data_IF_030325427086
#
_entry.id   IF_030325427086
#
_cell.length_a   1.000
_cell.length_b   1.000
_cell.length_c   1.000
_cell.angle_alpha   90.00
_cell.angle_beta   90.00
_cell.angle_gamma   90.00
#
_symmetry.space_group_name_H-M   'P 1'
#
loop_
_entity.id
_entity.type
_entity.pdbx_description
1 polymer ?
#
# COMPACT_ATOMS: atom_id res chain seq x y z
N UNK A 1 -36.34 1.44 4.58
CA UNK A 1 -35.14 1.48 4.52
C UNK A 1 -34.32 0.48 3.50
N UNK A 2 -33.11 1.16 2.94
CA UNK A 2 -32.76 0.59 1.84
C UNK A 2 -31.40 0.42 2.20
N UNK A 3 -31.06 -1.01 2.44
CA UNK A 3 -29.56 -1.65 2.88
C UNK A 3 -29.04 -1.58 2.17
N UNK A 4 -27.63 -0.98 2.86
CA UNK A 4 -26.51 -0.19 1.98
C UNK A 4 -25.56 -1.86 1.51
N UNK A 5 -25.64 -1.96 0.49
CA UNK A 5 -25.06 -2.99 -0.20
C UNK A 5 -23.44 -3.01 0.31
N UNK A 6 -22.94 -3.75 0.89
CA UNK A 6 -21.41 -4.43 0.99
C UNK A 6 -20.92 -4.21 -0.62
N UNK A 7 -20.91 -3.26 -1.53
CA UNK A 7 -19.17 -3.42 -2.57
C UNK A 7 -18.00 -3.81 -2.81
N UNK A 8 -17.13 -4.54 -2.99
CA UNK A 8 -16.25 -4.67 -3.13
C UNK A 8 -15.51 -3.10 -2.93
N UNK A 9 -14.00 -3.22 -2.72
CA UNK A 9 -13.93 -1.24 -2.41
C UNK A 9 -13.36 -1.08 -4.46
N UNK A 10 -12.52 -2.33 -5.09
CA UNK A 10 -12.32 -2.43 -6.23
C UNK A 10 -13.85 -2.16 -7.29
N UNK A 11 -14.65 -2.68 -6.86
CA UNK A 11 -16.22 -1.96 -8.13
C UNK A 11 -16.61 -0.39 -7.65
N UNK A 12 -16.09 0.21 -6.94
CA UNK A 12 -16.08 1.70 -6.62
C UNK A 12 -14.78 2.02 -6.58
N UNK A 13 -13.98 1.94 -6.94
CA UNK A 13 -12.89 3.19 -6.96
C UNK A 13 -12.92 3.38 -8.23
N UNK A 14 -12.50 4.48 -9.07
CA UNK A 14 -12.00 5.03 -9.83
C UNK A 14 -10.60 4.22 -10.50
N UNK A 15 -11.23 3.66 -11.81
CA UNK A 15 -10.01 3.39 -13.04
C UNK A 15 -8.80 4.33 -13.19
N UNK A 16 -7.55 3.65 -12.40
CA UNK A 16 -6.33 4.96 -12.76
C UNK A 16 -6.12 4.79 -14.24
N UNK A 17 -5.92 4.02 -14.79
CA UNK A 17 -5.31 3.70 -16.57
C UNK A 17 -6.80 3.17 -17.34
N UNK A 18 -6.37 3.38 -18.34
CA UNK A 18 -6.87 3.74 -19.58
C UNK A 18 -6.85 2.44 -20.32
N UNK A 19 -7.80 1.77 -21.01
CA UNK A 19 -7.89 0.81 -21.94
C UNK A 19 -6.91 0.47 -22.15
N UNK A 20 -6.33 2.01 -23.69
CA UNK A 20 -4.94 1.56 -24.42
C UNK A 20 -3.71 1.61 -23.49
N UNK A 21 -3.67 2.77 -22.09
CA UNK A 21 -2.33 1.79 -21.53
C UNK A 21 -2.32 1.00 -21.54
N UNK A 22 -3.45 -0.22 -20.41
CA UNK A 22 -3.36 -1.48 -20.38
C UNK A 22 -2.76 -2.58 -21.59
N UNK A 23 -3.38 -2.04 -22.37
CA UNK A 23 -3.02 -2.96 -23.85
C UNK A 23 -1.51 -2.56 -24.51
N UNK A 24 -0.90 -1.20 -24.17
CA UNK A 24 0.20 -1.14 -24.13
C UNK A 24 1.16 -1.37 -23.26
N UNK A 25 0.87 -1.38 -22.55
CA UNK A 25 1.35 -1.98 -20.82
C UNK A 25 2.07 -3.98 -21.43
N UNK A 26 0.84 -4.05 -21.95
CA UNK A 26 0.51 -5.65 -22.26
C UNK A 26 1.84 -5.73 -23.41
N UNK A 27 1.32 -5.53 -24.10
CA UNK A 27 2.27 -5.59 -25.30
C UNK A 27 4.28 -5.36 -25.23
N UNK A 28 4.27 -4.90 -24.28
CA UNK A 28 5.45 -4.35 -23.91
C UNK A 28 6.13 -5.20 -22.74
N UNK A 29 5.30 -5.79 -21.46
CA UNK A 29 5.62 -7.02 -21.13
C UNK A 29 5.75 -7.89 -21.77
N UNK A 30 5.22 -8.51 -22.66
CA UNK A 30 5.41 -9.32 -23.67
C UNK A 30 6.20 -9.83 -24.44
N UNK A 31 6.75 -8.87 -25.00
CA UNK A 31 8.11 -8.01 -25.42
C UNK A 31 9.30 -8.30 -24.93
N UNK A 32 9.21 -7.90 -23.23
CA UNK A 32 10.39 -8.66 -21.90
C UNK A 32 10.22 -9.70 -22.21
N UNK A 33 8.99 -10.88 -21.94
CA UNK A 33 9.50 -12.03 -21.63
C UNK A 33 9.64 -12.86 -23.46
N UNK A 34 9.44 -12.07 -23.68
CA UNK A 34 10.23 -12.98 -25.43
C UNK A 34 11.39 -12.81 -25.55
N UNK A 35 12.20 -11.81 -25.27
CA UNK A 35 13.13 -11.40 -25.68
C UNK A 35 14.86 -11.43 -24.63
N UNK A 36 13.63 -11.31 -23.65
CA UNK A 36 15.03 -11.21 -22.27
C UNK A 36 15.08 -12.38 -21.23
N UNK A 37 16.41 -13.11 -21.01
CA UNK A 37 16.27 -14.16 -19.75
C UNK A 37 15.37 -13.79 -19.15
N UNK A 38 15.50 -15.07 -18.25
CA UNK A 38 14.34 -15.25 -16.96
C UNK A 38 14.87 -13.74 -15.59
N UNK A 39 16.21 -14.05 -15.42
CA UNK A 39 16.48 -13.15 -14.26
C UNK A 39 16.46 -11.38 -14.71
N UNK A 40 17.01 -11.51 -16.24
CA UNK A 40 17.00 -10.20 -16.59
C UNK A 40 15.22 -9.81 -16.48
N UNK A 41 14.55 -10.80 -17.03
CA UNK A 41 12.56 -10.30 -17.01
C UNK A 41 12.18 -10.15 -15.54
N UNK A 42 12.75 -10.66 -14.62
CA UNK A 42 12.55 -10.97 -13.13
C UNK A 42 13.26 -9.32 -12.88
N UNK A 43 14.27 -8.64 -13.23
CA UNK A 43 14.70 -7.50 -12.31
C UNK A 43 14.12 -6.50 -13.27
N UNK A 44 13.42 -6.19 -14.77
CA UNK A 44 12.85 -5.58 -14.77
C UNK A 44 11.49 -5.34 -13.79
N UNK A 45 10.88 -6.18 -14.01
CA UNK A 45 9.19 -6.26 -13.47
C UNK A 45 9.26 -6.10 -12.09
N UNK A 46 10.48 -6.33 -10.99
CA UNK A 46 10.54 -6.03 -9.46
C UNK A 46 11.56 -4.96 -9.25
N UNK A 47 12.49 -4.47 -10.43
CA UNK A 47 13.54 -3.07 -9.20
C UNK A 47 12.73 -2.00 -9.85
N UNK A 48 11.41 -1.45 -10.53
CA UNK A 48 10.89 -0.55 -10.88
C UNK A 48 9.91 -0.11 -9.44
N UNK A 49 9.66 -1.25 -8.93
CA UNK A 49 8.73 -1.17 -7.95
C UNK A 49 8.87 0.39 -6.61
N UNK A 50 10.48 -0.14 -6.73
CA UNK A 50 11.48 0.64 -5.07
C UNK A 50 11.25 2.26 -5.23
N UNK A 51 11.10 2.48 -6.91
CA UNK A 51 11.43 4.30 -7.00
C UNK A 51 9.88 4.95 -7.27
N UNK A 52 8.48 3.85 -7.62
CA UNK A 52 7.60 5.04 -7.79
C UNK A 52 6.32 4.21 -6.73
N UNK A 53 6.75 3.34 -5.67
CA UNK A 53 5.65 3.27 -4.88
C UNK A 53 6.03 4.45 -3.38
N UNK A 54 7.03 5.20 -3.81
CA UNK A 54 7.59 5.81 -2.73
C UNK A 54 6.74 7.73 -2.43
N UNK A 55 6.32 7.55 -3.81
CA UNK A 55 5.77 8.98 -3.75
C UNK A 55 4.15 9.01 -2.84
N UNK A 56 3.72 7.64 -2.75
CA UNK A 56 2.79 7.71 -1.65
C UNK A 56 2.76 7.60 -0.27
N UNK A 57 4.43 7.95 0.52
CA UNK A 57 4.81 8.12 1.47
C UNK A 57 4.98 9.82 1.74
N UNK A 58 4.12 10.71 1.60
CA UNK A 58 4.23 12.14 2.17
C UNK A 58 2.99 12.37 2.73
N UNK A 59 2.92 11.94 4.04
CA UNK A 59 2.56 12.34 5.29
C UNK A 59 2.35 11.18 6.40
N UNK A 60 3.09 10.76 6.90
CA UNK A 60 2.96 9.83 8.20
C UNK A 60 4.17 10.65 8.77
N UNK A 61 3.34 11.96 10.00
CA UNK A 61 4.42 12.46 10.60
C UNK A 61 5.42 12.07 11.38
N UNK A 62 6.19 12.29 10.81
CA UNK A 62 7.61 12.23 11.64
C UNK A 62 7.81 12.54 13.19
N UNK A 63 7.65 11.91 13.98
CA UNK A 63 7.46 11.99 15.13
C UNK A 63 9.33 12.12 15.79
N UNK A 64 9.24 13.36 15.84
CA UNK A 64 10.90 13.48 16.09
C UNK A 64 11.08 12.97 17.85
N UNK A 65 11.89 12.70 18.28
CA UNK A 65 11.79 12.00 19.35
C UNK A 65 12.31 13.12 20.19
N UNK A 66 12.21 13.88 21.47
CA UNK A 66 12.61 14.56 22.57
C UNK A 66 12.74 13.45 23.62
N UNK A 67 13.98 12.54 23.81
CA UNK A 67 15.02 12.35 24.50
C UNK A 67 14.12 12.54 26.31
N UNK A 68 13.98 11.36 26.62
CA UNK A 68 14.03 10.70 28.20
C UNK A 68 14.98 9.72 28.50
N UNK A 69 15.82 10.09 28.89
CA UNK A 69 16.77 9.28 29.73
C UNK A 69 16.10 8.42 31.20
N UNK A 70 16.22 7.31 31.04
CA UNK A 70 16.51 6.14 31.97
C UNK A 70 15.97 4.62 31.30
N UNK A 71 16.41 3.65 31.66
CA UNK A 71 16.57 2.48 32.00
C UNK A 71 16.14 1.66 31.79
N UNK A 72 16.45 0.08 31.26
CA UNK A 72 16.37 -1.16 30.61
C UNK A 72 14.92 -1.69 31.10
N UNK A 73 14.35 -2.13 29.78
CA UNK A 73 13.59 -3.62 29.62
C UNK A 73 13.46 -3.99 28.25
N UNK A 74 13.56 -4.79 28.21
CA UNK A 74 12.92 -5.88 26.86
C UNK A 74 11.65 -6.01 27.23
N UNK A 75 10.14 -5.37 26.79
CA UNK A 75 8.95 -6.18 26.80
C UNK A 75 8.32 -5.54 25.75
N UNK A 76 7.72 -6.11 24.96
CA UNK A 76 6.71 -5.56 23.65
C UNK A 76 6.01 -5.58 24.36
N UNK A 77 5.60 -4.06 24.23
CA UNK A 77 4.27 -3.43 24.69
C UNK A 77 3.04 -3.21 23.69
N UNK A 78 2.22 -4.64 23.95
CA UNK A 78 1.17 -4.72 23.43
C UNK A 78 0.60 -3.62 23.79
N UNK A 79 -0.22 -2.82 23.06
CA UNK A 79 -0.99 -1.43 23.34
C UNK A 79 -2.19 -2.13 23.66
N UNK A 80 -2.46 -1.73 24.79
CA UNK A 80 -3.62 -2.38 25.49
C UNK A 80 -5.16 -1.61 24.82
N UNK A 81 -6.02 -2.28 24.18
CA UNK A 81 -7.52 -1.74 23.35
C UNK A 81 -7.95 -0.77 24.22
N UNK A 82 -7.40 0.28 24.82
CA UNK A 82 -8.51 1.09 26.45
C UNK A 82 -8.71 2.15 25.98
N UNK A 83 -8.38 2.41 24.61
CA UNK A 83 -9.45 3.69 24.22
C UNK A 83 -10.14 3.57 22.90
N UNK A 84 -10.67 2.56 22.56
CA UNK A 84 -11.52 2.44 21.66
C UNK A 84 -13.30 2.07 21.95
N UNK A 85 -13.68 3.20 22.23
CA UNK A 85 -15.06 3.53 22.87
C UNK A 85 -15.70 3.49 21.68
N UNK A 86 -16.12 1.89 21.26
CA UNK A 86 -17.27 2.15 19.82
C UNK A 86 -18.64 2.42 20.34
N UNK A 87 -18.53 2.23 21.52
CA UNK A 87 -20.24 2.79 21.88
C UNK A 87 -20.53 4.56 21.45
N UNK A 88 -19.76 5.11 21.36
CA UNK A 88 -19.81 6.16 20.97
C UNK A 88 -20.02 6.54 19.17
N UNK A 89 -20.01 5.49 18.32
CA UNK A 89 -20.05 5.50 16.90
C UNK A 89 -21.40 5.97 16.63
N UNK A 90 -21.68 6.67 15.97
CA UNK A 90 -23.47 7.24 15.33
C UNK A 90 -23.62 6.10 14.40
N UNK A 91 -24.97 5.76 14.43
CA UNK A 91 -25.70 4.77 13.49
C UNK A 91 -26.51 5.58 12.28
#
# INVERSE_FOLDING_TARGET
MEMLQRKSSIETEPMTLHFDQIERAREEAMYVIKTKSFEEAMDIFTKQETQESLRAQENRGRCSDMKGDDDEDERLIFLSPHGWDIASAPF
#
